data_IF_330895143756
#
_entry.id   IF_330895143756
#
_cell.length_a   1.000
_cell.length_b   1.000
_cell.length_c   1.000
_cell.angle_alpha   90.00
_cell.angle_beta   90.00
_cell.angle_gamma   90.00
#
_symmetry.space_group_name_H-M   'P 1'
#
loop_
_entity.id
_entity.type
_entity.pdbx_description
1 polymer ?
#
# COMPACT_ATOMS: atom_id res chain seq x y z
N UNK A 1 3.74 -9.36 5.54
CA UNK A 1 3.00 -8.76 4.20
C UNK A 1 1.92 -7.93 4.88
N UNK A 2 1.62 -6.50 4.10
CA UNK A 2 0.82 -5.16 4.31
C UNK A 2 -0.31 -5.66 3.75
N UNK A 3 -0.98 -5.18 5.05
CA UNK A 3 -2.43 -5.48 5.00
C UNK A 3 -3.40 -3.93 5.39
N UNK A 4 -4.79 -4.26 5.18
CA UNK A 4 -4.84 -2.18 5.44
C UNK A 4 -6.53 -3.04 5.56
N UNK A 5 -7.32 -1.91 6.83
CA UNK A 5 -8.41 -1.59 6.72
C UNK A 5 -8.92 0.21 6.21
N UNK A 6 -9.59 -0.37 5.28
CA UNK A 6 -9.63 1.06 4.45
C UNK A 6 -11.01 1.62 4.05
N UNK A 7 -11.46 2.84 3.36
CA UNK A 7 -12.60 2.80 2.89
C UNK A 7 -12.06 4.07 1.61
N UNK A 8 -12.59 3.96 0.71
CA UNK A 8 -12.40 5.05 -0.68
C UNK A 8 -13.57 5.06 -1.21
N UNK A 9 -14.08 6.38 -1.38
CA UNK A 9 -15.43 6.74 -2.30
C UNK A 9 -14.50 6.31 -3.74
N UNK A 10 -16.07 6.27 -4.52
CA UNK A 10 -16.05 5.41 -5.87
C UNK A 10 -15.08 6.38 -7.12
N UNK A 11 -14.61 7.38 -6.48
CA UNK A 11 -13.98 8.21 -7.31
C UNK A 11 -12.57 8.48 -6.59
N UNK A 12 -12.62 7.84 -5.47
CA UNK A 12 -11.27 8.16 -4.29
C UNK A 12 -10.03 6.75 -4.95
N UNK A 13 -9.02 6.60 -4.26
CA UNK A 13 -8.14 6.08 -4.67
C UNK A 13 -6.88 5.67 -3.15
N UNK A 14 -6.25 4.33 -2.96
CA UNK A 14 -5.48 4.11 -2.43
C UNK A 14 -3.99 3.77 -3.10
N UNK A 15 -2.75 4.64 -3.32
CA UNK A 15 -1.61 3.76 -3.55
C UNK A 15 -0.92 3.99 -2.44
N UNK A 16 0.24 2.19 -2.74
CA UNK A 16 1.22 2.50 -1.52
C UNK A 16 2.50 2.00 -2.26
N UNK A 17 3.87 2.70 -1.62
CA UNK A 17 5.04 2.47 -1.81
C UNK A 17 6.16 2.23 -0.62
N UNK A 18 6.73 1.25 -0.53
CA UNK A 18 7.88 1.09 0.58
C UNK A 18 8.81 1.76 0.27
N UNK A 19 9.72 2.21 1.34
CA UNK A 19 10.83 3.14 1.28
C UNK A 19 11.59 2.34 2.09
N UNK A 20 13.09 2.10 1.89
CA UNK A 20 14.23 1.79 2.59
C UNK A 20 14.53 2.19 4.33
N UNK A 21 15.20 1.88 5.02
CA UNK A 21 15.75 3.04 5.96
C UNK A 21 16.20 4.40 5.63
N UNK A 22 16.83 4.23 4.16
CA UNK A 22 17.15 5.86 3.88
C UNK A 22 16.21 6.68 3.22
N UNK A 23 14.74 6.12 3.04
CA UNK A 23 13.50 6.77 2.29
C UNK A 23 13.85 6.70 0.49
N UNK A 24 14.74 5.74 0.34
CA UNK A 24 14.66 5.49 -0.87
C UNK A 24 13.45 4.07 -1.55
N UNK A 25 12.67 4.77 -2.76
CA UNK A 25 11.99 3.56 -2.70
C UNK A 25 12.06 2.54 -2.85
N UNK A 26 11.87 1.15 -2.85
CA UNK A 26 12.49 0.35 -2.41
C UNK A 26 12.28 -0.80 -4.81
N UNK A 27 12.94 -1.05 -5.22
CA UNK A 27 12.73 -1.62 -6.79
C UNK A 27 11.18 -2.46 -6.30
N UNK A 28 10.19 -2.53 -7.22
CA UNK A 28 9.01 -3.26 -7.43
C UNK A 28 7.97 -2.82 -6.45
N UNK A 29 8.23 -1.78 -5.40
CA UNK A 29 7.25 -1.38 -4.59
C UNK A 29 7.00 0.13 -4.67
N UNK A 30 7.01 0.39 -5.66
CA UNK A 30 6.88 1.90 -6.10
C UNK A 30 5.10 2.23 -5.38
N UNK A 31 4.79 3.44 -5.99
CA UNK A 31 3.58 3.81 -6.20
C UNK A 31 2.99 3.52 -7.84
N UNK A 32 4.21 3.64 -8.46
CA UNK A 32 3.55 3.18 -9.92
C UNK A 32 3.40 1.67 -10.44
N UNK A 33 3.95 0.56 -9.33
CA UNK A 33 3.90 -0.97 -9.41
C UNK A 33 2.86 -1.15 -8.07
N UNK A 34 2.35 -0.44 -7.39
CA UNK A 34 1.26 -1.15 -6.69
C UNK A 34 -0.36 -0.65 -7.75
N UNK A 35 -0.93 -1.94 -7.38
CA UNK A 35 -2.38 -2.30 -7.72
C UNK A 35 -2.84 -1.37 -7.38
N UNK A 36 -4.19 -0.32 -7.37
CA UNK A 36 -5.01 0.36 -7.38
C UNK A 36 -6.02 -0.07 -6.09
N UNK A 37 -6.24 0.49 -5.42
CA UNK A 37 -7.05 0.51 -4.14
C UNK A 37 -8.57 0.99 -3.90
N UNK A 38 -9.49 0.54 -4.55
CA UNK A 38 -10.94 1.57 -3.95
C UNK A 38 -11.63 0.33 -3.22
N UNK A 39 -12.03 0.85 -2.83
CA UNK A 39 -13.53 0.10 -1.96
C UNK A 39 -13.68 0.32 -0.54
N UNK A 40 -14.09 -0.39 0.59
CA UNK A 40 -14.66 -0.12 1.90
C UNK A 40 -14.49 -2.02 2.04
N UNK A 41 -12.72 -1.96 2.53
CA UNK A 41 -12.64 -3.40 3.23
C UNK A 41 -12.20 -3.43 4.82
N UNK A 42 -12.30 -4.47 5.43
CA UNK A 42 -11.92 -4.37 6.66
C UNK A 42 -10.43 -5.35 6.87
N UNK A 43 -10.07 -6.06 5.72
CA UNK A 43 -8.76 -6.24 4.93
C UNK A 43 -8.41 -6.57 4.22
N UNK A 44 -7.54 -6.46 3.30
CA UNK A 44 -7.05 -6.33 2.43
C UNK A 44 -5.58 -5.96 2.15
N UNK A 45 -5.30 -6.94 1.44
CA UNK A 45 -3.46 -7.04 1.30
C UNK A 45 -3.21 -6.28 0.02
N UNK A 46 -1.89 -5.47 0.39
CA UNK A 46 -1.53 -4.91 -0.70
C UNK A 46 -0.93 -5.43 -1.29
N UNK A 47 -0.83 -5.27 -2.65
CA UNK A 47 -0.36 -5.89 -3.91
C UNK A 47 0.45 -5.18 -5.20
N UNK A 48 1.79 -5.58 -5.54
CA UNK A 48 2.24 -4.99 -6.34
C UNK A 48 2.26 -5.75 -8.04
N UNK A 49 2.44 -5.33 -8.49
CA UNK A 49 2.16 -6.32 -10.04
C UNK A 49 3.46 -6.16 -10.37
N UNK A 50 4.59 -6.10 -10.09
CA UNK A 50 5.73 -6.88 -10.04
C UNK A 50 5.46 -8.12 -8.79
N UNK A 51 5.86 -9.58 -9.17
CA UNK A 51 5.59 -10.60 -8.39
C UNK A 51 6.08 -10.48 -7.07
N UNK A 52 5.92 -9.45 -6.34
CA UNK A 52 6.73 -8.98 -5.14
C UNK A 52 5.70 -8.80 -3.86
N UNK A 53 4.75 -8.88 -3.97
CA UNK A 53 3.61 -9.37 -3.03
C UNK A 53 4.06 -11.08 -1.94
N UNK A 54 5.02 -11.51 -2.00
CA UNK A 54 5.98 -12.30 -0.82
C UNK A 54 6.87 -11.32 -0.12
N UNK A 55 6.69 -9.69 0.24
CA UNK A 55 7.58 -9.60 0.99
C UNK A 55 7.05 -9.53 2.57
N UNK A 56 8.69 -9.74 3.36
CA UNK A 56 8.10 -8.78 4.89
C UNK A 56 8.59 -8.38 5.21
N UNK A 57 7.79 -7.11 5.56
CA UNK A 57 8.18 -5.86 5.84
C UNK A 57 9.40 -6.04 7.64
N UNK A 58 9.90 -5.62 7.32
CA UNK A 58 11.57 -5.91 8.35
C UNK A 58 12.12 -4.46 8.32
N UNK A 59 11.32 -3.32 9.07
CA UNK A 59 11.21 -1.58 9.22
C UNK A 59 11.58 -1.25 8.26
N UNK A 60 11.22 -1.66 6.66
CA UNK A 60 10.81 -0.06 6.06
C UNK A 60 9.72 0.73 6.08
N UNK A 61 9.55 1.77 5.57
CA UNK A 61 8.25 2.67 5.96
C UNK A 61 7.86 2.55 4.71
N UNK A 62 5.76 2.82 5.05
CA UNK A 62 5.08 2.47 3.87
C UNK A 62 4.86 4.00 3.94
N UNK A 63 4.30 4.54 2.73
CA UNK A 63 3.58 5.67 2.05
C UNK A 63 2.93 5.29 1.74
N UNK A 64 1.49 6.22 2.15
CA UNK A 64 0.49 6.31 1.71
C UNK A 64 0.20 7.42 0.66
N UNK A 65 -0.35 7.00 -0.40
CA UNK A 65 -1.21 8.03 -1.57
C UNK A 65 -2.49 8.26 -1.30
N UNK A 66 -3.10 9.17 -1.10
CA UNK A 66 -4.63 9.21 -0.73
C UNK A 66 -5.56 10.05 -1.72
N UNK A 67 -6.57 10.00 -1.85
CA UNK A 67 -7.39 10.72 -2.87
C UNK A 67 -8.61 9.90 -2.07
N UNK A 68 -9.60 11.18 -1.64
CA UNK A 68 -10.66 10.90 -1.24
C UNK A 68 -11.24 9.41 -0.68
N UNK A 69 -10.13 9.02 0.54
CA UNK A 69 -9.42 7.95 1.02
C UNK A 69 -9.50 8.33 2.52
N UNK A 70 -9.72 6.93 3.42
CA UNK A 70 -9.67 6.80 4.52
C UNK A 70 -8.50 5.26 4.77
N UNK A 71 -7.80 5.39 5.85
CA UNK A 71 -6.73 4.08 6.01
C UNK A 71 -7.15 4.29 7.59
N UNK A 72 -7.48 3.06 8.56
CA UNK A 72 -8.16 3.05 9.86
C UNK A 72 -6.98 2.15 10.70
N UNK A 73 -6.61 1.39 10.37
CA UNK A 73 -5.37 0.10 10.53
C UNK A 73 -4.52 -0.17 9.07
N UNK A 74 -3.47 -0.61 9.62
CA UNK A 74 -2.31 -1.37 8.97
C UNK A 74 -2.06 -2.37 10.19
N UNK A 75 -0.95 -3.28 9.24
CA UNK A 75 -0.51 -4.65 9.94
C UNK A 75 0.59 -5.53 8.91
N UNK A 76 0.93 -5.77 9.36
CA UNK A 76 2.63 -6.62 8.55
C UNK A 76 3.45 -7.20 9.27
#
# INVERSE_FOLDING_TARGET
>A
MLEINYSTSAAGEILVELLDTNNNVIKGFSKGDCNEIIGDEISKTVTWSSNSSLFLLKGEKVKFYMKDADVYSLSY
#
